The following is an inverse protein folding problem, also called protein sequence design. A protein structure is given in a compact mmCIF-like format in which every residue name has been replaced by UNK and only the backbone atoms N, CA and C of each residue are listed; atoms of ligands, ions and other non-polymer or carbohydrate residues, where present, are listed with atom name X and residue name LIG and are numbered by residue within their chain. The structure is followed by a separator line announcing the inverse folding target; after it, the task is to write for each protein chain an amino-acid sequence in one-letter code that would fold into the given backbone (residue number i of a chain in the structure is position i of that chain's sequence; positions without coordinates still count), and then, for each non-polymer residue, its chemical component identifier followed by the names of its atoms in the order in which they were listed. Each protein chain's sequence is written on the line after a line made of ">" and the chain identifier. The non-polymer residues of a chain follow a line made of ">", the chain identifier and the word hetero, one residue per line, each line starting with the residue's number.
data_IF_473334564877
#
_entry.id   IF_473334564877
#
_cell.length_a   1.000
_cell.length_b   1.000
_cell.length_c   1.000
_cell.angle_alpha   90.00
_cell.angle_beta   90.00
_cell.angle_gamma   90.00
#
_symmetry.space_group_name_H-M   'P 1'
#
loop_
_entity.id
_entity.type
_entity.pdbx_description
1 polymer ?
#
# COMPACT_ATOMS: atom_id res chain seq x y z
N UNK A 1 5.28 7.59 -19.59
CA UNK A 1 5.19 7.44 -18.14
C UNK A 1 5.72 8.89 -17.43
N UNK A 2 4.56 9.60 -16.76
CA UNK A 2 4.67 10.55 -16.20
C UNK A 2 5.31 10.56 -14.63
N UNK A 3 5.87 11.18 -14.37
CA UNK A 3 6.77 11.45 -13.16
C UNK A 3 6.44 12.32 -12.44
N UNK A 4 5.71 12.34 -10.91
CA UNK A 4 5.77 13.48 -10.01
C UNK A 4 7.45 13.65 -9.46
N UNK A 5 8.23 14.97 -9.60
CA UNK A 5 9.59 15.04 -9.10
C UNK A 5 9.39 15.68 -8.35
N UNK A 6 10.42 15.36 -6.98
CA UNK A 6 10.88 16.01 -6.13
C UNK A 6 11.99 16.65 -6.36
N UNK A 7 12.53 18.16 -6.06
CA UNK A 7 13.64 18.73 -6.65
C UNK A 7 14.29 19.34 -5.32
N UNK A 8 15.35 18.93 -4.98
CA UNK A 8 16.14 19.71 -3.77
C UNK A 8 17.28 19.80 -3.84
N UNK A 9 17.53 21.55 -3.69
CA UNK A 9 18.98 21.61 -3.87
C UNK A 9 18.99 22.67 -3.04
N UNK A 10 20.37 22.71 -1.99
CA UNK A 10 20.97 23.64 -0.87
C UNK A 10 22.83 23.82 -1.41
N UNK A 11 22.80 25.11 -0.95
CA UNK A 11 23.91 26.07 -0.83
C UNK A 11 25.01 24.85 -0.92
N UNK A 12 24.56 24.16 0.51
CA UNK A 12 25.66 23.27 1.22
C UNK A 12 25.81 22.25 0.00
N UNK A 13 25.07 21.68 -0.86
CA UNK A 13 24.79 20.62 -1.54
C UNK A 13 24.58 20.88 -2.89
N UNK A 14 25.65 21.74 -3.63
CA UNK A 14 25.00 21.84 -4.78
C UNK A 14 24.83 20.98 -6.28
N UNK A 15 24.84 19.67 -5.57
CA UNK A 15 24.21 18.98 -6.92
C UNK A 15 22.82 18.42 -6.41
N UNK A 16 21.89 18.82 -7.06
CA UNK A 16 20.49 18.58 -6.92
C UNK A 16 20.45 17.23 -6.87
N UNK A 17 19.01 16.64 -5.77
CA UNK A 17 18.18 15.79 -5.53
C UNK A 17 17.11 15.75 -6.25
N UNK A 18 17.27 14.67 -7.41
CA UNK A 18 15.85 14.16 -7.86
C UNK A 18 15.34 13.13 -7.71
N UNK A 19 13.95 13.12 -6.52
CA UNK A 19 13.30 11.75 -6.44
C UNK A 19 12.15 11.85 -7.10
N UNK A 20 11.56 10.92 -8.09
CA UNK A 20 10.20 10.55 -8.88
C UNK A 20 9.32 9.60 -8.29
N UNK A 21 8.23 10.22 -8.11
CA UNK A 21 6.79 9.28 -8.14
C UNK A 21 6.16 8.65 -8.59
N UNK A 22 5.29 8.23 -9.16
CA UNK A 22 4.54 7.51 -9.88
C UNK A 22 2.78 8.23 -9.57
N UNK A 23 2.68 8.42 -8.09
CA UNK A 23 1.51 9.16 -8.37
C UNK A 23 1.89 10.67 -7.04
N UNK A 24 1.19 11.41 -7.14
CA UNK A 24 1.35 12.61 -6.54
C UNK A 24 0.64 12.72 -4.95
N UNK A 25 0.39 11.51 -4.21
CA UNK A 25 -0.20 11.39 -3.34
C UNK A 25 1.26 10.47 -2.75
N UNK A 26 1.96 10.09 -3.08
CA UNK A 26 3.33 9.19 -2.78
C UNK A 26 4.56 10.45 -2.38
N UNK A 27 4.02 11.62 -3.74
CA UNK A 27 5.09 12.50 -3.27
C UNK A 27 4.70 13.68 -2.44
N UNK A 28 3.37 13.17 -1.94
CA UNK A 28 2.88 14.27 -0.67
C UNK A 28 2.95 13.64 0.53
N UNK A 29 3.14 12.51 0.82
CA UNK A 29 3.51 11.56 1.38
C UNK A 29 5.15 11.85 1.58
N UNK A 30 6.01 11.84 0.44
CA UNK A 30 7.42 11.87 0.82
C UNK A 30 7.97 13.49 1.54
N UNK A 31 6.91 14.25 1.26
CA UNK A 31 7.21 15.68 1.41
C UNK A 31 6.75 16.19 3.14
N UNK A 32 5.98 15.50 3.34
CA UNK A 32 5.12 15.30 5.07
C UNK A 32 6.29 14.63 5.49
N UNK A 33 7.25 13.36 5.10
CA UNK A 33 8.37 12.31 6.12
C UNK A 33 9.73 13.37 6.10
N UNK A 34 9.87 14.41 5.06
CA UNK A 34 11.26 15.18 5.44
C UNK A 34 10.57 16.10 6.02
N UNK A 35 9.53 16.81 6.68
CA UNK A 35 9.06 17.73 7.76
C UNK A 35 9.78 17.02 9.07
N UNK A 36 9.69 15.79 9.15
CA UNK A 36 9.98 14.92 10.58
C UNK A 36 11.55 15.82 11.07
N UNK A 37 11.93 16.24 12.48
CA UNK A 37 12.81 16.47 12.66
C UNK A 37 14.01 15.14 12.65
N UNK A 38 14.88 15.31 11.68
CA UNK A 38 16.24 14.48 11.68
C UNK A 38 15.92 13.40 10.78
N UNK A 39 14.65 13.89 9.44
CA UNK A 39 14.58 13.22 8.26
C UNK A 39 14.84 13.89 7.02
N UNK A 40 16.10 14.32 6.61
CA UNK A 40 16.29 14.72 5.48
C UNK A 40 15.94 14.14 4.18
N UNK A 41 16.06 14.75 2.94
CA UNK A 41 15.39 14.23 1.80
C UNK A 41 16.04 12.96 1.32
N UNK A 42 17.12 12.82 1.26
CA UNK A 42 18.38 11.86 1.13
C UNK A 42 17.96 10.76 2.13
N UNK A 43 17.64 10.90 3.55
CA UNK A 43 17.55 9.71 4.14
C UNK A 43 16.12 8.97 4.11
N UNK A 44 14.96 10.15 3.75
CA UNK A 44 13.74 10.01 3.32
C UNK A 44 13.67 8.81 2.14
N UNK A 45 14.51 9.44 1.11
CA UNK A 45 14.47 8.56 -0.17
C UNK A 45 15.09 7.11 -0.16
N UNK A 46 15.81 7.13 0.47
CA UNK A 46 16.87 5.91 0.87
C UNK A 46 16.03 4.84 1.84
N UNK A 47 15.14 5.55 2.49
CA UNK A 47 14.45 4.71 3.59
C UNK A 47 12.78 4.22 3.06
N UNK A 48 12.37 4.64 1.66
CA UNK A 48 11.23 4.31 1.38
C UNK A 48 11.34 3.10 0.48
N UNK A 49 11.73 1.95 1.01
CA UNK A 49 12.07 0.45 0.77
C UNK A 49 10.54 -0.74 0.43
N UNK A 50 9.81 0.19 1.33
CA UNK A 50 8.02 -0.48 1.27
C UNK A 50 7.13 0.37 0.94
N UNK A 51 6.25 -0.52 0.32
CA UNK A 51 4.80 0.38 -0.06
C UNK A 51 4.29 1.41 0.58
N UNK A 52 4.27 2.57 0.37
CA UNK A 52 4.22 3.54 0.48
C UNK A 52 2.24 3.43 1.86
N UNK A 53 1.53 3.07 1.34
CA UNK A 53 0.44 2.68 2.20
C UNK A 53 0.83 1.53 3.28
N UNK A 54 1.61 0.82 3.39
CA UNK A 54 2.41 0.17 4.71
C UNK A 54 2.51 0.84 5.34
N UNK A 55 3.84 1.79 4.90
CA UNK A 55 4.48 2.74 6.20
C UNK A 55 3.27 3.76 6.51
N UNK A 56 2.39 4.02 5.91
CA UNK A 56 1.28 5.01 6.61
C UNK A 56 0.41 4.37 7.52
N UNK A 57 0.28 2.75 7.32
CA UNK A 57 -0.70 2.09 8.31
C UNK A 57 0.19 1.64 9.62
N UNK A 58 1.49 1.81 9.12
CA UNK A 58 2.32 1.06 10.49
C UNK A 58 2.42 2.52 11.21
N UNK A 59 2.27 3.47 10.49
CA UNK A 59 2.31 5.38 11.42
C UNK A 59 1.41 5.42 12.22
N UNK A 60 0.09 4.96 11.44
CA UNK A 60 -1.72 4.87 12.01
C UNK A 60 -1.42 4.03 12.87
N UNK A 61 -1.29 2.89 12.93
CA UNK A 61 -1.11 1.75 14.13
C UNK A 61 0.19 1.93 14.85
N UNK A 62 1.23 2.91 15.00
CA UNK A 62 2.04 3.16 15.90
C UNK A 62 2.68 1.64 15.49
N UNK A 63 2.98 0.87 14.92
CA UNK A 63 4.41 0.00 14.19
C UNK A 63 5.16 0.36 14.17
N UNK A 64 6.32 0.49 15.29
CA UNK A 64 7.34 0.90 15.48
C UNK A 64 8.12 -0.42 14.88
N UNK A 65 8.15 -1.56 15.36
CA UNK A 65 8.90 -2.60 14.21
C UNK A 65 9.12 -2.69 13.19
N UNK A 66 7.48 -2.74 11.66
CA UNK A 66 7.80 -2.31 10.51
C UNK A 66 8.45 -0.71 10.56
N UNK A 67 8.62 0.34 11.01
CA UNK A 67 9.41 1.19 11.00
C UNK A 67 10.85 1.72 10.88
N UNK A 68 11.57 0.64 11.96
CA UNK A 68 12.53 0.26 12.49
C UNK A 68 13.61 -0.50 11.39
N UNK A 69 12.92 -1.45 10.54
CA UNK A 69 13.07 -2.07 9.31
C UNK A 69 13.32 -1.21 8.08
N UNK A 70 12.90 -0.22 8.41
CA UNK A 70 13.96 1.01 7.25
C UNK A 70 14.75 1.31 6.94
N UNK A 71 15.74 1.82 6.04
CA UNK A 71 16.90 1.74 6.28
C UNK A 71 17.48 3.35 6.02
N UNK A 72 18.12 3.09 7.32
CA UNK A 72 17.96 4.58 8.43
C UNK A 72 17.34 5.21 9.10
N UNK A 73 16.43 4.40 9.46
CA UNK A 73 15.20 4.90 10.84
C UNK A 73 15.56 3.66 11.65
N UNK A 74 15.81 4.18 12.62
CA UNK A 74 15.97 3.21 14.19
C UNK A 74 14.88 3.94 14.88
N UNK A 75 14.88 3.44 16.09
CA UNK A 75 14.17 3.77 17.12
C UNK A 75 13.39 4.77 17.52
N UNK A 76 14.46 5.55 17.95
CA UNK A 76 14.29 6.84 17.95
C UNK A 76 13.58 7.83 16.97
N UNK A 77 13.99 7.54 15.02
CA UNK A 77 13.66 8.19 14.68
C UNK A 77 11.67 7.37 14.09
N UNK A 78 11.68 6.10 14.13
CA UNK A 78 10.19 5.42 14.07
C UNK A 78 9.15 6.70 14.84
N UNK A 79 10.14 6.64 16.28
CA UNK A 79 9.10 7.53 17.42
C UNK A 79 8.61 8.65 16.86
N UNK A 80 9.51 9.08 16.16
CA UNK A 80 9.42 10.83 16.01
C UNK A 80 8.38 10.72 14.28
N UNK A 81 8.59 9.62 13.41
CA UNK A 81 7.72 9.52 12.38
C UNK A 81 6.18 9.66 13.04
N UNK A 82 6.01 8.72 13.82
CA UNK A 82 4.78 8.39 14.23
C UNK A 82 4.32 9.53 15.54
N UNK A 83 4.97 10.11 15.95
CA UNK A 83 4.52 11.47 16.76
C UNK A 83 4.14 12.76 16.07
N UNK A 84 4.75 12.86 14.93
CA UNK A 84 4.68 13.78 13.84
C UNK A 84 3.67 13.91 12.75
N UNK A 85 3.60 12.10 12.58
CA UNK A 85 2.47 12.18 11.56
C UNK A 85 1.13 11.14 11.68
N UNK A 86 1.34 10.92 12.95
CA UNK A 86 0.02 9.93 12.80
C UNK A 86 -1.15 10.95 13.72
N UNK A 87 -2.37 10.63 12.83
CA UNK A 87 -3.71 11.25 12.30
C UNK A 87 -3.38 12.34 11.61
N UNK A 88 -2.49 12.73 11.37
CA UNK A 88 -2.00 14.02 10.40
C UNK A 88 -1.85 13.69 8.88
N UNK A 89 -1.80 12.33 8.44
CA UNK A 89 -1.77 12.13 6.60
C UNK A 89 -3.01 12.10 6.43
N UNK A 90 -2.97 12.84 5.25
CA UNK A 90 -4.48 13.81 4.23
C UNK A 90 -3.74 12.32 3.54
N UNK A 91 -3.54 11.51 3.45
CA UNK A 91 -3.19 10.20 2.33
C UNK A 91 -4.63 10.03 1.55
N UNK A 92 -5.52 10.65 0.94
CA UNK A 92 -6.12 10.06 -0.39
C UNK A 92 -5.49 9.12 -0.97
N UNK A 93 -6.22 7.48 -0.46
CA UNK A 93 -6.14 6.91 -1.93
C UNK A 93 -6.89 7.26 -2.99
N UNK A 94 -6.43 8.33 -4.29
CA UNK A 94 -7.08 9.03 -5.03
C UNK A 94 -7.40 7.06 -6.13
N UNK A 95 -8.29 7.07 -5.64
CA UNK A 95 -8.50 6.12 -6.98
C UNK A 95 -9.11 6.86 -7.93
N UNK A 96 -7.79 7.38 -8.73
CA UNK A 96 -8.12 7.75 -10.04
C UNK A 96 -9.06 6.73 -11.02
N UNK A 97 -10.36 7.29 -11.26
CA UNK A 97 -11.63 6.24 -11.64
C UNK A 97 -10.89 6.52 -13.58
N UNK A 98 -9.63 6.22 -13.86
CA UNK A 98 -9.54 7.13 -15.05
C UNK A 98 -8.20 5.49 -15.51
N UNK A 99 -8.79 4.52 -16.01
CA UNK A 99 -8.17 3.16 -17.08
C UNK A 99 -7.21 2.63 -16.61
N UNK A 100 -7.45 1.29 -16.49
CA UNK A 100 -6.51 -0.02 -16.30
C UNK A 100 -5.96 -0.18 -15.00
N UNK A 101 -5.79 -1.32 -14.31
CA UNK A 101 -5.19 -1.92 -13.19
C UNK A 101 -4.99 -1.52 -12.06
N UNK A 102 -6.08 -1.35 -11.34
CA UNK A 102 -5.81 -1.36 -10.23
C UNK A 102 -5.56 -2.55 -9.76
N UNK A 103 -3.84 -2.08 -9.09
CA UNK A 103 -3.59 -2.62 -7.91
C UNK A 103 -4.30 -3.15 -6.45
N UNK A 104 -5.42 -3.14 -5.98
CA UNK A 104 -5.83 -3.57 -4.90
C UNK A 104 -4.95 -4.43 -4.22
N UNK A 105 -4.44 -3.51 -2.71
CA UNK A 105 -4.12 -4.53 -1.85
C UNK A 105 -4.54 -6.32 -1.78
N UNK A 106 -3.92 -6.69 -1.51
CA UNK A 106 -4.54 -8.46 -2.36
C UNK A 106 -5.66 -8.47 -0.59
N UNK A 107 -5.22 -7.76 0.55
CA UNK A 107 -6.33 -8.14 1.37
C UNK A 107 -7.92 -7.45 1.28
N UNK A 108 -7.95 -5.81 0.52
CA UNK A 108 -8.88 -5.68 0.29
C UNK A 108 -9.72 -6.24 -0.97
N UNK A 109 -8.82 -6.80 -1.88
CA UNK A 109 -9.48 -7.45 -2.84
C UNK A 109 -9.95 -8.84 -2.51
N UNK A 110 -9.69 -9.44 -1.72
CA UNK A 110 -9.94 -10.88 -0.52
C UNK A 110 -10.91 -10.41 0.34
N UNK A 111 -11.31 -9.46 0.94
CA UNK A 111 -12.66 -8.66 1.41
C UNK A 111 -13.34 -8.52 0.95
N UNK A 112 -13.39 -8.11 -0.14
CA UNK A 112 -13.85 -7.52 -1.14
C UNK A 112 -14.76 -8.70 -1.55
N UNK A 113 -14.00 -9.79 -2.40
CA UNK A 113 -14.86 -11.11 -2.98
C UNK A 113 -15.16 -11.98 -1.94
N UNK A 114 -14.94 -12.14 -0.68
CA UNK A 114 -15.10 -11.93 0.64
C UNK A 114 -16.80 -11.78 0.83
N UNK A 115 -16.47 -10.88 1.09
CA UNK A 115 -18.26 -9.75 1.45
C UNK A 115 -19.18 -9.96 -0.16
N UNK A 116 -18.75 -10.35 -1.52
CA UNK A 116 -19.59 -10.85 -2.65
C UNK A 116 -20.31 -12.27 -2.79
N UNK A 117 -18.95 -13.49 -2.08
CA UNK A 117 -19.55 -14.36 -1.84
C UNK A 117 -20.72 -14.79 -0.60
N UNK A 118 -20.60 -14.28 0.08
CA UNK A 118 -21.12 -14.58 1.32
C UNK A 118 -22.91 -13.59 0.71
N UNK A 119 -22.68 -12.57 0.20
CA UNK A 119 -24.05 -11.60 -0.42
C UNK A 119 -24.61 -12.88 -1.12
N UNK A 120 -24.10 -14.00 -1.93
CA UNK A 120 -24.15 -15.08 -3.35
C UNK A 120 -24.50 -16.76 -2.10
N UNK A 121 -24.43 -16.37 -0.43
CA UNK A 121 -24.90 -17.20 0.01
C UNK A 121 -24.17 -18.10 0.74
N UNK A 122 -23.03 -17.98 0.55
CA UNK A 122 -21.14 -18.78 1.05
C UNK A 122 -21.61 -18.43 2.47
N UNK A 123 -21.01 -19.66 3.09
CA UNK A 123 -20.71 -19.44 4.28
C UNK A 123 -19.23 -19.07 4.48
N UNK A 124 -19.31 -18.09 5.91
CA UNK A 124 -18.01 -17.02 5.77
C UNK A 124 -16.34 -17.84 5.66
N UNK A 125 -16.71 -19.07 6.32
CA UNK A 125 -15.09 -20.22 6.51
C UNK A 125 -15.23 -20.95 4.61
N UNK A 126 -16.41 -21.23 4.58
CA UNK A 126 -16.43 -22.51 2.93
C UNK A 126 -15.69 -21.02 1.88
N UNK A 127 -16.37 -19.61 2.05
CA UNK A 127 -16.17 -18.59 0.91
C UNK A 127 -14.48 -18.03 1.08
N UNK A 128 -14.06 -18.17 2.31
CA UNK A 128 -12.68 -17.88 2.55
C UNK A 128 -11.43 -18.84 2.31
N UNK A 129 -12.07 -20.00 2.36
CA UNK A 129 -11.42 -21.61 1.84
C UNK A 129 -11.52 -21.32 0.18
N UNK A 130 -12.57 -21.00 -0.28
CA UNK A 130 -12.26 -21.15 -1.61
C UNK A 130 -11.98 -19.86 -2.21
N UNK A 131 -11.81 -18.70 -1.80
CA UNK A 131 -10.51 -17.96 -2.48
C UNK A 131 -9.48 -18.27 -2.33
N UNK A 132 -8.78 -18.69 -0.86
CA UNK A 132 -7.60 -18.80 -0.95
C UNK A 132 -7.20 -20.45 -1.91
N UNK A 133 -7.96 -20.79 -2.05
CA UNK A 133 -7.83 -22.09 -3.10
C UNK A 133 -7.27 -21.58 -4.85
N UNK A 134 -8.69 -20.29 -5.01
CA UNK A 134 -8.67 -19.80 -6.37
C UNK A 134 -6.98 -19.06 -6.58
N UNK A 135 -6.74 -18.42 -5.33
CA UNK A 135 -5.41 -17.03 -4.95
C UNK A 135 -3.68 -18.30 -5.70
N UNK A 136 -4.00 -19.25 -4.54
CA UNK A 136 -3.33 -20.26 -4.84
C UNK A 136 -2.67 -20.71 -6.18
N UNK A 137 -3.96 -21.20 -7.05
CA UNK A 137 -3.93 -21.47 -8.28
C UNK A 137 -3.15 -20.89 -8.76
N UNK A 138 -3.85 -19.24 -9.36
CA UNK A 138 -3.32 -18.76 -10.24
C UNK A 138 -2.87 -17.46 -10.15
N UNK A 139 -1.70 -17.31 -8.96
CA UNK A 139 -0.85 -16.43 -8.43
C UNK A 139 -2.01 -15.02 -7.93
N UNK A 140 -1.25 -14.56 -7.36
CA UNK A 140 -1.36 -13.18 -6.43
C UNK A 140 -2.22 -12.07 -7.89
N UNK A 141 -2.64 -12.49 -8.88
CA UNK A 141 -3.15 -11.02 -9.70
C UNK A 141 -4.54 -11.36 -10.57
N UNK A 142 -5.49 -12.11 -9.40
CA UNK A 142 -6.54 -11.59 -9.68
C UNK A 142 -7.51 -10.73 -9.19
N UNK A 143 -8.20 -10.20 -10.00
CA UNK A 143 -9.28 -8.64 -9.60
C UNK A 143 -10.24 -9.73 -8.59
N UNK A 144 -11.11 -8.56 -8.19
CA UNK A 144 -12.11 -9.18 -7.16
C UNK A 144 -13.69 -10.36 -8.06
N UNK A 145 -13.60 -9.44 -9.61
CA UNK A 145 -14.25 -10.26 -10.62
C UNK A 145 -14.32 -11.37 -10.94
N UNK A 146 -12.88 -11.78 -10.76
CA UNK A 146 -12.07 -13.12 -11.60
C UNK A 146 -12.28 -13.97 -10.41
N UNK A 147 -12.02 -13.61 -9.38
CA UNK A 147 -11.82 -14.75 -8.05
C UNK A 147 -13.50 -15.16 -7.76
N UNK A 148 -14.38 -13.69 -7.79
CA UNK A 148 -15.96 -14.45 -7.27
C UNK A 148 -16.36 -15.59 -8.63
N UNK A 149 -15.36 -14.86 -10.32
CA UNK A 149 -16.04 -16.17 -11.27
C UNK A 149 -15.51 -17.38 -11.19
N UNK A 150 -14.39 -17.39 -10.42
CA UNK A 150 -13.87 -18.99 -10.77
C UNK A 150 -13.86 -19.73 -9.13
N UNK A 151 -14.44 -18.95 -8.13
CA UNK A 151 -15.16 -19.75 -7.16
C UNK A 151 -16.56 -20.26 -7.66
N UNK A 152 -16.73 -19.34 -8.09
CA UNK A 152 -18.25 -20.36 -8.84
C UNK A 152 -18.53 -20.98 -9.67
N UNK A 153 -17.42 -21.26 -10.71
CA UNK A 153 -16.91 -22.27 -11.66
C UNK A 153 -17.00 -23.54 -11.23
N UNK A 154 -15.77 -23.37 -10.05
CA UNK A 154 -15.57 -24.56 -9.27
C UNK A 154 -16.67 -25.37 -8.57
N UNK A 155 -17.64 -24.25 -8.01
CA UNK A 155 -18.82 -25.07 -7.19
C UNK A 155 -19.51 -25.40 -8.14
N UNK A 156 -19.68 -25.24 -9.51
CA UNK A 156 -20.75 -25.74 -10.44
C UNK A 156 -20.50 -26.69 -10.86
N UNK A 157 -19.24 -27.05 -11.04
CA UNK A 157 -18.90 -28.49 -10.87
C UNK A 157 -18.82 -29.47 -10.11
N UNK A 158 -18.94 -29.05 -8.89
CA UNK A 158 -19.15 -30.12 -7.50
C UNK A 158 -20.59 -30.81 -7.59
N UNK A 159 -21.67 -30.38 -8.53
CA UNK A 159 -23.07 -30.91 -8.69
C UNK A 159 -23.67 -31.20 -9.65
N UNK A 160 -22.68 -31.60 -10.66
CA UNK A 160 -23.32 -32.59 -11.88
C UNK A 160 -22.01 -34.18 -11.84
#
# INVERSE_FOLDING_TARGET
>A
LDLEIYYHVTERQPKPLLVGFISYSDKEFFEQLIQVEGIGPVKAANSLVFPINIIINAIETEDNSLLEQMPGIGSRAAQKIIASLNGKLTYQNEVNLTDNAEFKPIDSIFEEALSGLISLGYKNNEARNAINEVLSENGKKLDVENIVREVLKKNTRKYV
#
